data_IF_597827641869
#
_entry.id   IF_597827641869
#
_cell.length_a   1.000
_cell.length_b   1.000
_cell.length_c   1.000
_cell.angle_alpha   90.00
_cell.angle_beta   90.00
_cell.angle_gamma   90.00
#
_symmetry.space_group_name_H-M   'P 1'
#
loop_
_entity.id
_entity.type
_entity.pdbx_description
1 polymer ?
#
# COMPACT_ATOMS: atom_id res chain seq x y z
N UNK A 1 5.44 -25.08 -3.25
CA UNK A 1 4.74 -25.01 -4.82
C UNK A 1 4.97 -24.22 -5.34
N UNK A 2 5.86 -23.58 -5.89
CA UNK A 2 6.26 -22.19 -6.26
C UNK A 2 4.77 -22.38 -7.37
N UNK A 3 4.46 -20.64 -7.57
CA UNK A 3 3.52 -20.83 -8.37
C UNK A 3 3.66 -19.29 -9.60
N UNK A 4 3.87 -20.26 -10.89
CA UNK A 4 4.21 -18.69 -12.02
C UNK A 4 2.98 -18.65 -12.50
N UNK A 5 2.80 -17.91 -13.31
CA UNK A 5 1.78 -17.37 -13.55
C UNK A 5 0.82 -18.75 -14.32
N UNK A 6 1.27 -19.67 -14.93
CA UNK A 6 0.05 -20.87 -15.09
C UNK A 6 -0.07 -21.79 -14.22
N UNK A 7 -0.29 -21.31 -13.20
CA UNK A 7 -0.73 -22.15 -11.67
C UNK A 7 -1.69 -21.19 -11.23
N UNK A 8 -1.90 -20.05 -11.77
CA UNK A 8 -3.20 -18.99 -11.01
C UNK A 8 -4.67 -20.12 -11.56
N UNK A 9 -5.42 -19.76 -10.61
CA UNK A 9 -6.95 -19.78 -10.92
C UNK A 9 -7.60 -18.98 -12.32
N UNK A 10 -8.43 -19.71 -12.63
CA UNK A 10 -9.10 -19.28 -14.00
C UNK A 10 -9.86 -17.49 -14.17
N UNK A 11 -9.49 -16.75 -14.15
CA UNK A 11 -10.26 -15.47 -13.89
C UNK A 11 -11.22 -15.39 -15.16
N UNK A 12 -12.37 -14.98 -14.45
CA UNK A 12 -14.18 -15.13 -15.27
C UNK A 12 -13.81 -13.90 -16.58
N UNK A 13 -14.20 -13.81 -18.12
CA UNK A 13 -14.19 -12.86 -18.56
C UNK A 13 -14.77 -12.04 -18.78
N UNK A 14 -14.09 -10.30 -19.52
CA UNK A 14 -14.45 -9.56 -18.72
C UNK A 14 -13.53 -8.55 -18.03
N UNK A 15 -13.37 -6.78 -18.22
CA UNK A 15 -12.34 -5.99 -18.06
C UNK A 15 -11.08 -6.48 -18.45
N UNK A 16 -10.55 -6.96 -19.73
CA UNK A 16 -9.85 -6.85 -20.32
C UNK A 16 -9.17 -5.29 -20.79
N UNK A 17 -9.96 -4.65 -20.90
CA UNK A 17 -9.62 -3.13 -21.35
C UNK A 17 -9.41 -2.58 -20.84
N UNK A 18 -9.62 -2.82 -19.27
CA UNK A 18 -8.87 -1.96 -17.69
C UNK A 18 -8.02 -2.47 -17.16
N UNK A 19 -6.99 -3.43 -18.02
CA UNK A 19 -5.60 -4.04 -17.70
C UNK A 19 -4.45 -3.00 -17.82
N UNK A 20 -3.91 -2.51 -16.90
CA UNK A 20 -2.75 -1.79 -17.06
C UNK A 20 -1.30 -2.41 -16.93
N UNK A 21 -0.38 -1.82 -17.12
CA UNK A 21 1.18 -2.71 -17.07
C UNK A 21 1.16 -2.90 -15.68
N UNK A 22 2.17 -3.50 -15.52
CA UNK A 22 2.74 -3.90 -13.86
C UNK A 22 4.05 -3.08 -13.69
N UNK A 23 4.27 -2.44 -14.53
CA UNK A 23 5.06 -1.24 -14.20
C UNK A 23 4.58 0.32 -14.49
N UNK A 24 5.06 1.26 -12.92
CA UNK A 24 3.93 2.09 -13.28
C UNK A 24 4.50 3.28 -14.43
N UNK A 25 6.02 3.06 -14.62
CA UNK A 25 6.50 3.95 -16.16
C UNK A 25 6.32 3.90 -17.29
N UNK A 26 5.50 2.12 -17.64
CA UNK A 26 5.04 1.99 -18.61
C UNK A 26 3.18 2.46 -19.07
N UNK A 27 2.79 2.80 -17.88
CA UNK A 27 1.64 2.90 -17.96
C UNK A 27 1.60 4.80 -18.34
N UNK A 28 0.11 5.06 -19.00
CA UNK A 28 -0.57 6.44 -19.12
C UNK A 28 0.43 7.52 -17.95
N UNK A 29 0.38 8.66 -18.59
CA UNK A 29 1.30 9.29 -17.74
C UNK A 29 0.37 9.87 -16.53
N UNK A 30 1.06 9.79 -15.51
CA UNK A 30 0.17 10.61 -14.13
C UNK A 30 -0.44 11.44 -14.46
N UNK A 31 -1.69 12.13 -13.91
CA UNK A 31 -2.36 13.10 -13.87
C UNK A 31 -1.74 14.04 -13.28
N UNK A 32 -1.23 15.54 -13.34
CA UNK A 32 -1.27 16.67 -12.58
C UNK A 32 -1.30 16.67 -11.67
N UNK A 33 -3.01 16.34 -10.90
CA UNK A 33 -3.44 16.47 -9.61
C UNK A 33 -3.21 15.34 -9.16
N UNK A 34 -2.51 14.18 -9.20
CA UNK A 34 -2.19 12.53 -8.60
C UNK A 34 -1.35 12.84 -8.09
N UNK A 35 -0.72 12.19 -6.62
CA UNK A 35 0.62 12.03 -6.35
C UNK A 35 0.62 10.94 -6.29
N UNK A 36 1.75 9.90 -6.58
CA UNK A 36 2.07 9.18 -6.45
C UNK A 36 3.61 9.04 -5.69
N UNK A 37 3.73 8.50 -4.77
CA UNK A 37 4.84 8.56 -4.05
C UNK A 37 6.11 7.51 -4.51
N UNK A 38 5.92 6.23 -5.39
CA UNK A 38 6.28 5.43 -5.95
C UNK A 38 7.36 5.71 -6.89
N UNK A 39 6.65 7.55 -7.44
CA UNK A 39 6.86 8.08 -8.75
C UNK A 39 7.80 9.54 -8.21
N UNK A 40 9.25 9.38 -7.93
CA UNK A 40 10.09 10.50 -7.35
C UNK A 40 10.02 11.41 -8.64
N UNK A 41 9.65 11.23 -9.54
CA UNK A 41 10.34 11.88 -10.66
C UNK A 41 9.12 13.02 -10.99
N UNK A 42 7.75 12.57 -10.36
CA UNK A 42 6.72 13.21 -10.27
C UNK A 42 6.49 14.59 -9.33
N UNK A 43 7.32 14.09 -8.39
CA UNK A 43 6.90 15.11 -7.14
C UNK A 43 8.12 16.02 -6.45
N UNK A 44 9.48 15.37 -7.05
CA UNK A 44 10.67 16.15 -5.96
C UNK A 44 10.61 17.32 -5.97
N UNK A 45 10.49 18.22 -7.31
CA UNK A 45 10.42 19.56 -7.80
C UNK A 45 9.80 20.10 -7.42
N UNK A 46 8.27 19.32 -7.12
CA UNK A 46 7.29 20.48 -6.42
C UNK A 46 6.90 20.14 -5.58
N UNK A 47 7.74 19.07 -4.33
CA UNK A 47 7.91 19.47 -2.78
C UNK A 47 9.02 20.79 -2.90
N UNK A 48 9.86 20.66 -3.37
CA UNK A 48 11.17 21.88 -3.66
C UNK A 48 10.57 23.06 -3.82
N UNK A 49 9.56 23.36 -4.70
CA UNK A 49 8.51 24.48 -5.07
C UNK A 49 7.68 24.95 -3.77
N UNK A 50 7.37 23.77 -3.19
CA UNK A 50 6.07 24.03 -2.30
C UNK A 50 7.01 24.39 -1.12
N UNK A 51 7.94 23.96 -0.81
CA UNK A 51 8.81 24.36 0.74
C UNK A 51 9.69 25.98 0.78
N UNK A 52 9.85 26.27 -0.37
CA UNK A 52 10.66 27.05 -1.13
C UNK A 52 11.37 28.54 -0.09
N UNK A 53 9.68 28.12 0.60
CA UNK A 53 9.67 29.63 1.61
C UNK A 53 10.37 29.50 2.97
N UNK A 54 10.42 28.04 3.18
CA UNK A 54 11.31 27.48 4.10
C UNK A 54 12.17 26.96 4.52
N UNK A 55 12.81 26.22 3.04
CA UNK A 55 13.75 25.29 2.38
C UNK A 55 14.28 26.21 1.58
N UNK A 56 15.20 27.01 1.84
CA UNK A 56 15.39 28.13 1.02
C UNK A 56 17.33 27.48 0.48
N UNK A 57 18.06 28.26 -0.32
CA UNK A 57 19.09 27.44 -0.44
C UNK A 57 20.11 27.73 1.04
N UNK A 58 20.10 28.53 1.85
CA UNK A 58 21.05 28.74 2.98
C UNK A 58 20.83 27.49 3.69
N UNK A 59 19.46 27.19 3.78
CA UNK A 59 19.19 25.61 4.74
C UNK A 59 19.79 24.72 3.51
N UNK A 60 19.78 24.28 2.57
CA UNK A 60 20.25 23.51 1.74
C UNK A 60 21.84 23.39 1.71
N UNK A 61 22.22 24.82 2.05
CA UNK A 61 23.86 24.67 1.78
C UNK A 61 24.59 24.55 3.19
N UNK A 62 23.48 24.86 4.61
CA UNK A 62 23.84 24.80 5.82
C UNK A 62 24.13 22.89 6.19
N UNK A 63 22.74 22.55 5.33
CA UNK A 63 22.92 20.55 5.76
C UNK A 63 24.01 20.08 4.90
N UNK A 64 24.57 20.88 3.96
CA UNK A 64 25.49 19.92 3.18
C UNK A 64 27.03 19.93 3.83
N UNK A 65 27.28 21.23 4.54
CA UNK A 65 28.32 21.93 5.02
C UNK A 65 28.62 20.98 6.30
N UNK A 66 27.41 20.41 7.29
CA UNK A 66 27.53 19.98 8.24
C UNK A 66 25.90 19.18 8.24
N UNK A 67 25.83 18.07 7.67
CA UNK A 67 24.97 17.10 7.25
C UNK A 67 25.33 16.24 8.63
N UNK A 68 23.53 15.82 9.32
CA UNK A 68 23.66 15.39 10.28
C UNK A 68 24.20 13.84 10.45
N UNK A 69 24.58 13.60 11.83
CA UNK A 69 25.25 11.97 11.90
C UNK A 69 23.74 10.96 11.12
N UNK A 70 22.98 11.02 11.92
CA UNK A 70 21.49 10.43 11.13
C UNK A 70 20.46 11.14 10.79
N UNK A 71 20.13 10.56 9.36
CA UNK A 71 19.38 10.92 8.48
C UNK A 71 18.41 10.07 8.36
N UNK A 72 17.10 10.29 9.18
CA UNK A 72 15.68 10.07 9.23
C UNK A 72 14.75 10.39 9.21
N UNK A 73 13.27 9.89 8.76
CA UNK A 73 12.05 10.16 8.29
C UNK A 73 11.12 10.34 9.36
N UNK A 74 11.25 9.57 10.45
CA UNK A 74 10.40 9.18 11.56
C UNK A 74 10.48 10.66 12.90
N UNK A 75 11.88 11.52 12.90
CA UNK A 75 12.22 12.30 13.53
C UNK A 75 13.22 13.35 12.76
N UNK A 76 12.44 14.40 12.32
CA UNK A 76 12.80 15.70 11.45
C UNK A 76 13.27 17.00 12.12
N UNK A 77 13.56 16.61 13.67
CA UNK A 77 14.14 17.85 14.25
C UNK A 77 15.87 18.27 13.49
N UNK A 78 16.63 17.94 12.83
CA UNK A 78 17.48 17.84 12.20
C UNK A 78 17.04 19.07 11.11
N UNK A 79 15.85 18.83 10.12
CA UNK A 79 15.56 19.60 9.43
C UNK A 79 15.00 21.13 10.19
N UNK A 80 14.13 20.71 11.24
CA UNK A 80 13.67 21.89 11.42
C UNK A 80 14.72 22.85 12.74
N UNK A 81 15.34 22.34 13.14
CA UNK A 81 16.33 23.20 14.02
C UNK A 81 17.43 23.97 12.61
N UNK A 82 17.62 23.19 11.55
CA UNK A 82 18.31 23.75 10.64
C UNK A 82 17.68 25.03 10.52
N UNK A 83 16.45 24.99 9.68
CA UNK A 83 15.03 26.04 9.22
C UNK A 83 15.12 26.86 10.47
N UNK A 84 15.36 26.71 11.75
CA UNK A 84 15.34 27.84 12.70
C UNK A 84 16.32 28.59 12.86
N UNK A 85 17.89 27.81 12.70
CA UNK A 85 19.43 28.39 13.06
C UNK A 85 18.87 29.72 11.48
N UNK A 86 18.66 29.08 10.88
CA UNK A 86 19.21 29.80 9.11
C UNK A 86 17.84 30.87 8.87
N UNK A 87 16.69 30.66 9.39
CA UNK A 87 15.74 31.82 9.21
C UNK A 87 15.62 32.29 10.57
N UNK A 88 15.00 31.99 11.74
CA UNK A 88 14.56 32.25 12.85
C UNK A 88 13.14 31.47 13.12
N UNK A 89 13.11 31.09 12.51
CA UNK A 89 11.29 29.95 12.01
C UNK A 89 11.37 28.81 12.97
N UNK A 90 10.28 28.83 13.82
CA UNK A 90 10.01 27.35 14.41
C UNK A 90 8.95 26.86 13.54
N UNK A 91 9.36 26.00 12.91
CA UNK A 91 8.42 25.02 12.06
C UNK A 91 8.48 23.49 12.39
N UNK A 92 7.25 22.60 12.03
CA UNK A 92 7.09 21.22 11.99
C UNK A 92 7.10 20.95 10.56
N UNK A 93 8.44 20.74 9.70
CA UNK A 93 8.59 20.24 8.05
C UNK A 93 7.31 19.16 8.13
N UNK A 94 7.56 18.29 8.27
CA UNK A 94 6.70 17.31 8.63
C UNK A 94 5.46 17.85 8.04
N UNK A 95 4.29 18.30 9.37
CA UNK A 95 3.00 18.67 8.85
C UNK A 95 2.87 19.66 8.09
N UNK A 96 4.28 20.58 8.16
CA UNK A 96 4.10 21.68 6.62
C UNK A 96 3.93 21.08 5.23
N UNK A 97 4.62 20.23 5.26
CA UNK A 97 4.52 19.51 3.93
C UNK A 97 3.32 18.98 3.60
N UNK A 98 2.87 17.89 4.18
CA UNK A 98 1.51 17.15 4.32
C UNK A 98 0.14 18.13 4.11
N UNK A 99 0.14 19.36 4.99
CA UNK A 99 -0.53 20.16 4.60
C UNK A 99 -0.39 21.26 3.29
N UNK A 100 0.36 21.12 2.92
CA UNK A 100 0.62 21.34 1.20
C UNK A 100 0.30 20.93 -0.32
N UNK A 101 0.27 19.57 0.22
CA UNK A 101 0.44 18.35 -0.38
C UNK A 101 -1.10 18.38 -0.70
N UNK A 102 -1.40 18.40 0.98
CA UNK A 102 -2.72 18.29 0.79
C UNK A 102 -4.01 19.18 -0.16
N UNK A 103 -2.91 20.66 -0.74
CA UNK A 103 -3.36 21.49 -1.51
C UNK A 103 -3.26 21.40 -2.81
N UNK A 104 -2.21 20.58 -2.83
CA UNK A 104 -1.58 20.83 -4.17
C UNK A 104 -2.20 19.47 -4.93
N UNK A 105 -2.41 18.37 -4.66
CA UNK A 105 -2.86 17.35 -5.01
C UNK A 105 -4.33 16.68 -4.71
N UNK A 106 -5.31 16.34 -5.87
CA UNK A 106 -6.82 15.78 -5.49
C UNK A 106 -6.61 14.81 -4.96
N UNK A 107 -6.00 13.41 -5.35
CA UNK A 107 -5.58 12.05 -5.27
C UNK A 107 -4.21 11.65 -4.97
N UNK A 108 -4.25 10.51 -4.39
CA UNK A 108 -3.56 9.84 -3.92
C UNK A 108 -3.11 8.47 -4.48
N UNK A 109 -2.40 8.11 -5.12
CA UNK A 109 -2.43 7.00 -5.74
C UNK A 109 -1.44 5.66 -4.98
N UNK A 110 -2.32 4.46 -5.19
CA UNK A 110 -2.03 3.62 -4.16
C UNK A 110 -2.65 2.34 -5.42
N UNK A 111 -1.87 1.25 -4.61
CA UNK A 111 -2.02 -0.18 -4.70
C UNK A 111 -3.13 -1.10 -3.72
N UNK A 112 -4.08 -1.87 -3.98
CA UNK A 112 -4.90 -2.63 -3.24
C UNK A 112 -4.57 -4.23 -3.71
N UNK A 113 -3.77 -4.99 -3.33
CA UNK A 113 -3.64 -6.67 -3.33
C UNK A 113 -5.08 -6.90 -2.90
N UNK A 114 -4.97 -8.15 -3.81
CA UNK A 114 -6.66 -9.18 -4.03
C UNK A 114 -6.06 -10.51 -4.09
N UNK A 115 -7.14 -11.13 -4.39
CA UNK A 115 -7.19 -12.09 -4.86
C UNK A 115 -8.67 -12.59 -5.55
N UNK A 116 -8.75 -13.13 -6.68
CA UNK A 116 -10.00 -12.95 -7.04
C UNK A 116 -10.15 -13.98 -8.56
N UNK A 117 -11.57 -14.63 -8.58
CA UNK A 117 -11.71 -14.83 -9.96
C UNK A 117 -12.67 -14.24 -10.80
N UNK A 118 -12.90 -12.94 -10.32
CA UNK A 118 -14.15 -12.01 -10.78
C UNK A 118 -13.82 -10.68 -10.21
N UNK A 119 -13.92 -9.67 -11.26
CA UNK A 119 -13.78 -8.52 -11.54
C UNK A 119 -15.04 -7.48 -11.54
N UNK A 120 -16.03 -8.40 -11.90
CA UNK A 120 -17.30 -7.69 -11.74
C UNK A 120 -17.36 -6.71 -10.96
N UNK A 121 -17.47 -7.20 -9.71
CA UNK A 121 -18.09 -6.50 -7.88
C UNK A 121 -16.73 -5.68 -7.71
N UNK A 122 -16.16 -5.30 -8.42
CA UNK A 122 -14.67 -4.22 -7.75
C UNK A 122 -15.10 -3.28 -9.23
N UNK A 123 -15.35 -3.34 -10.17
CA UNK A 123 -15.76 -2.37 -11.30
C UNK A 123 -17.33 -1.72 -11.21
N UNK A 124 -18.11 -2.82 -10.53
CA UNK A 124 -19.41 -2.21 -10.63
C UNK A 124 -19.96 -1.20 -9.04
N UNK A 125 -18.96 -2.09 -8.28
CA UNK A 125 -19.45 -1.24 -6.85
C UNK A 125 -17.77 -0.90 -5.81
N UNK A 126 -17.21 -1.22 -6.36
CA UNK A 126 -15.52 -0.40 -5.80
C UNK A 126 -15.36 -1.83 -5.11
N UNK A 127 -13.60 -0.44 -4.42
CA UNK A 127 -13.25 -1.72 -3.08
C UNK A 127 -13.85 -0.95 -2.01
N UNK A 128 -14.37 -2.35 -1.46
CA UNK A 128 -15.24 -2.22 -0.08
C UNK A 128 -14.67 -2.40 0.85
N UNK A 129 -14.95 -1.59 2.22
CA UNK A 129 -14.41 -1.66 3.72
C UNK A 129 -14.70 -3.24 3.73
N UNK A 130 -13.71 -4.07 4.68
CA UNK A 130 -13.99 -4.81 5.56
C UNK A 130 -15.49 -5.09 6.39
N UNK A 131 -15.95 -5.44 5.70
CA UNK A 131 -17.61 -5.80 6.36
C UNK A 131 -17.69 -7.55 6.60
N UNK A 132 -17.59 -7.23 8.51
CA UNK A 132 -16.76 -9.05 9.18
C UNK A 132 -18.11 -9.83 8.55
N UNK A 133 -19.18 -9.91 8.53
CA UNK A 133 -20.67 -10.74 8.16
C UNK A 133 -20.18 -11.46 7.01
N UNK A 134 -19.48 -10.29 5.87
CA UNK A 134 -19.55 -10.53 4.50
C UNK A 134 -18.31 -11.78 4.35
N UNK A 135 -17.39 -11.71 4.91
CA UNK A 135 -16.14 -12.30 5.47
C UNK A 135 -16.71 -13.76 5.87
N UNK A 136 -17.07 -13.64 6.95
CA UNK A 136 -17.49 -14.86 7.84
C UNK A 136 -18.40 -15.78 6.99
N UNK A 137 -19.46 -14.86 6.16
CA UNK A 137 -20.14 -15.73 5.28
C UNK A 137 -19.52 -16.98 3.73
N UNK A 138 -18.41 -15.92 3.68
CA UNK A 138 -17.62 -16.46 2.65
C UNK A 138 -16.67 -17.58 3.28
N UNK A 139 -15.98 -17.03 4.48
CA UNK A 139 -15.57 -18.87 4.82
C UNK A 139 -16.34 -19.31 5.01
N UNK A 140 -17.65 -19.70 5.59
CA UNK A 140 -18.54 -20.72 5.18
C UNK A 140 -18.45 -21.36 3.90
N UNK A 141 -19.14 -20.80 2.96
CA UNK A 141 -19.29 -21.27 1.24
C UNK A 141 -17.43 -21.70 1.49
N UNK A 142 -16.39 -21.30 1.49
CA UNK A 142 -15.28 -21.96 1.29
C UNK A 142 -14.68 -23.44 1.82
N UNK A 143 -15.57 -23.55 3.10
CA UNK A 143 -14.95 -24.24 4.41
C UNK A 143 -16.11 -25.78 4.55
N UNK A 144 -17.72 -25.13 4.72
CA UNK A 144 -18.40 -25.58 5.02
C UNK A 144 -18.95 -26.69 3.79
N UNK A 145 -18.43 -26.68 2.72
CA UNK A 145 -18.95 -27.48 1.13
C UNK A 145 -18.73 -29.08 1.59
N UNK A 146 -18.55 -29.72 2.56
CA UNK A 146 -18.26 -30.63 2.59
C UNK A 146 -17.29 -31.64 2.48
N UNK A 147 -16.27 -30.74 1.76
CA UNK A 147 -15.05 -30.95 0.98
C UNK A 147 -13.70 -31.03 2.16
N UNK A 148 -14.34 -30.29 3.24
CA UNK A 148 -12.96 -30.02 4.21
C UNK A 148 -13.20 -30.84 5.40
N UNK A 149 -12.85 -32.00 5.39
CA UNK A 149 -13.00 -33.25 6.80
C UNK A 149 -12.66 -32.68 7.68
N UNK A 150 -13.13 -32.26 9.23
CA UNK A 150 -12.82 -31.75 10.10
C UNK A 150 -13.02 -30.04 10.17
N UNK A 151 -13.61 -29.44 9.20
CA UNK A 151 -14.09 -28.02 9.78
C UNK A 151 -15.59 -28.44 9.95
N UNK A 152 -16.07 -27.77 11.10
CA UNK A 152 -17.57 -27.75 11.55
C UNK A 152 -17.41 -26.20 11.65
N UNK A 153 -18.93 -25.85 11.97
CA UNK A 153 -19.37 -24.50 12.35
C UNK A 153 -18.71 -24.47 13.41
N UNK A 154 -18.57 -24.76 14.64
CA UNK A 154 -18.57 -24.81 15.96
C UNK A 154 -16.72 -23.95 15.93
N UNK A 155 -15.89 -24.77 14.89
CA UNK A 155 -14.54 -24.42 14.67
C UNK A 155 -14.69 -22.95 14.32
N UNK A 156 -15.55 -22.55 12.81
CA UNK A 156 -15.63 -21.35 12.25
C UNK A 156 -15.65 -20.35 13.27
N UNK A 157 -16.80 -20.00 14.06
CA UNK A 157 -17.56 -19.71 15.06
C UNK A 157 -15.95 -19.47 15.74
N UNK A 158 -15.43 -20.36 17.03
CA UNK A 158 -14.29 -20.11 17.73
C UNK A 158 -13.41 -19.33 17.20
N UNK A 159 -13.07 -19.70 15.98
CA UNK A 159 -12.00 -18.70 14.67
C UNK A 159 -12.87 -17.45 14.51
N UNK A 160 -13.48 -17.23 14.25
CA UNK A 160 -14.40 -15.91 14.09
C UNK A 160 -13.94 -15.11 15.23
N UNK A 161 -14.52 -15.46 16.84
CA UNK A 161 -14.62 -15.16 18.04
C UNK A 161 -12.69 -14.46 18.26
N UNK A 162 -11.90 -15.84 18.28
CA UNK A 162 -10.76 -15.70 18.31
C UNK A 162 -9.87 -14.76 17.38
N UNK A 163 -10.23 -14.74 16.02
CA UNK A 163 -9.06 -13.32 15.53
C UNK A 163 -9.28 -12.41 15.44
N UNK A 164 -11.22 -12.04 15.93
CA UNK A 164 -11.54 -10.25 16.03
C UNK A 164 -11.59 -9.66 14.77
N UNK A 165 -12.97 -8.82 14.93
CA UNK A 165 -12.74 -8.02 13.82
C UNK A 165 -12.31 -6.26 13.94
N UNK A 166 -12.34 -5.81 15.27
CA UNK A 166 -12.52 -4.45 15.84
C UNK A 166 -10.88 -3.65 15.61
N UNK A 167 -9.88 -4.17 14.84
CA UNK A 167 -9.55 -3.14 14.30
C UNK A 167 -9.04 -3.33 13.42
N UNK A 168 -9.79 -4.02 12.23
CA UNK A 168 -9.53 -4.55 10.57
C UNK A 168 -11.13 -3.81 9.96
N UNK A 169 -12.12 -3.92 10.94
CA UNK A 169 -13.74 -3.91 10.20
C UNK A 169 -13.43 -2.12 9.61
N UNK A 170 -14.44 -1.83 9.20
CA UNK A 170 -14.42 -0.63 7.99
C UNK A 170 -12.86 -0.05 7.61
N UNK A 171 -12.07 -0.99 7.21
CA UNK A 171 -10.84 -0.43 6.62
C UNK A 171 -10.51 -1.08 5.18
N UNK A 172 -10.05 -0.16 4.60
CA UNK A 172 -9.30 -0.55 3.53
C UNK A 172 -7.84 -0.86 3.57
N UNK A 173 -6.82 -1.16 3.14
CA UNK A 173 -5.13 -1.28 3.37
C UNK A 173 -5.12 -1.21 1.54
N UNK A 174 -3.71 -0.44 1.67
CA UNK A 174 -3.31 0.18 0.29
C UNK A 174 -1.54 0.10 0.58
N UNK A 175 -1.04 -0.26 -0.57
CA UNK A 175 0.64 0.43 -0.70
C UNK A 175 0.90 1.51 -1.68
N UNK A 176 1.40 2.73 -1.05
CA UNK A 176 1.79 3.72 -2.03
C UNK A 176 2.74 3.48 -3.00
N UNK A 177 3.71 2.37 -2.70
CA UNK A 177 4.53 1.40 -3.45
C UNK A 177 3.83 -0.21 -3.91
N UNK A 178 3.40 0.06 -5.32
CA UNK A 178 3.07 -1.08 -5.15
C UNK A 178 3.62 -2.70 -5.55
N UNK A 179 5.04 -2.76 -5.81
CA UNK A 179 6.11 -3.54 -5.89
C UNK A 179 6.36 -4.17 -3.80
N UNK A 180 5.83 -3.30 -3.29
CA UNK A 180 5.84 -4.04 -1.62
C UNK A 180 5.06 -5.01 -1.56
N UNK A 181 3.92 -5.37 -2.43
CA UNK A 181 3.20 -6.05 -2.59
C UNK A 181 3.46 -7.09 -2.81
N UNK A 182 4.36 -7.65 -3.60
CA UNK A 182 4.84 -8.57 -4.53
C UNK A 182 6.53 -9.17 -4.20
N UNK A 183 7.06 -7.92 -4.25
CA UNK A 183 8.54 -7.81 -3.63
C UNK A 183 9.10 -8.60 -2.75
N UNK A 184 10.24 -9.80 -2.52
CA UNK A 184 10.78 -10.19 -1.42
C UNK A 184 11.08 -8.80 0.44
N UNK A 185 11.49 -7.58 -0.17
CA UNK A 185 11.65 -6.13 -0.09
C UNK A 185 10.54 -5.77 1.11
N UNK A 186 9.36 -5.83 0.32
CA UNK A 186 7.85 -5.57 1.25
C UNK A 186 7.66 -6.79 2.14
N UNK A 187 7.85 -7.82 1.66
CA UNK A 187 7.28 -9.17 2.52
C UNK A 187 5.52 -8.88 2.46
N UNK A 188 5.18 -8.12 1.32
CA UNK A 188 3.29 -8.46 1.82
C UNK A 188 2.83 -9.35 0.16
N UNK A 189 3.49 -10.38 -0.33
CA UNK A 189 2.60 -11.60 -1.05
C UNK A 189 1.85 -12.19 -0.27
N UNK A 190 1.75 -12.29 0.82
CA UNK A 190 0.38 -12.86 1.07
C UNK A 190 -0.83 -12.26 0.62
N UNK A 191 -0.89 -11.24 0.91
CA UNK A 191 -2.14 -10.67 0.30
C UNK A 191 -2.58 -10.57 -0.78
N UNK A 192 -1.74 -11.29 -1.98
CA UNK A 192 -2.23 -11.63 -3.47
C UNK A 192 -2.26 -13.08 -3.41
N UNK A 193 -1.27 -13.92 -2.50
CA UNK A 193 -1.76 -15.24 -2.66
C UNK A 193 -2.66 -16.06 -1.99
N UNK A 194 -3.04 -15.34 -0.79
CA UNK A 194 -4.12 -15.75 0.14
C UNK A 194 -5.57 -14.81 -0.22
N UNK A 195 -5.24 -13.89 -0.38
CA UNK A 195 -6.54 -12.60 -0.66
C UNK A 195 -6.50 -11.99 0.59
N UNK A 196 -7.99 -11.84 1.04
CA UNK A 196 -7.99 -11.62 2.05
C UNK A 196 -7.19 -11.73 3.67
N UNK A 197 -6.95 -10.46 3.99
CA UNK A 197 -6.12 -11.25 5.63
C UNK A 197 -6.56 -11.67 6.61
N UNK A 198 -7.84 -11.22 6.72
CA UNK A 198 -9.17 -11.11 7.88
C UNK A 198 -9.76 -12.84 7.37
N UNK A 199 -10.23 -12.98 5.92
CA UNK A 199 -10.21 -14.42 5.82
C UNK A 199 -9.05 -15.50 5.96
N UNK A 200 -7.48 -15.18 5.34
CA UNK A 200 -7.16 -16.15 5.96
C UNK A 200 -6.62 -16.58 7.03
N UNK A 201 -6.58 -15.36 8.20
CA UNK A 201 -6.57 -15.61 9.20
C UNK A 201 -7.56 -16.54 10.16
N UNK A 202 -8.84 -16.36 9.64
CA UNK A 202 -10.01 -17.42 10.03
C UNK A 202 -9.48 -18.45 9.28
N UNK A 203 -9.30 -18.70 8.45
CA UNK A 203 -9.32 -20.08 7.85
C UNK A 203 -8.29 -20.56 8.28
N UNK A 204 -7.01 -20.31 9.07
CA UNK A 204 -5.85 -20.77 9.45
C UNK A 204 -6.08 -21.53 10.83
N UNK A 205 -6.65 -20.69 11.48
CA UNK A 205 -7.51 -21.24 13.28
C UNK A 205 -8.74 -22.49 12.92
N UNK A 206 -9.39 -21.92 11.68
CA UNK A 206 -10.83 -22.91 11.47
C UNK A 206 -10.00 -24.78 10.65
N UNK A 207 -9.05 -24.63 10.02
CA UNK A 207 -8.58 -25.68 9.26
C UNK A 207 -7.07 -25.89 9.33
N UNK A 208 -6.63 -27.09 9.18
CA UNK A 208 -5.35 -27.17 8.83
C UNK A 208 -4.53 -26.27 7.69
N UNK A 209 -3.12 -25.78 8.25
CA UNK A 209 -3.04 -24.82 7.77
C UNK A 209 -2.38 -24.98 6.35
N UNK A 210 -2.05 -25.90 5.51
CA UNK A 210 -1.68 -26.92 4.73
C UNK A 210 -2.88 -26.67 3.67
N UNK A 211 -3.88 -26.85 4.15
CA UNK A 211 -5.42 -27.19 3.47
C UNK A 211 -5.76 -25.82 2.98
N UNK A 212 -5.83 -24.85 4.53
CA UNK A 212 -6.65 -23.41 3.94
C UNK A 212 -5.74 -22.76 3.35
N UNK A 213 -4.53 -23.55 2.97
CA UNK A 213 -3.59 -22.10 2.37
C UNK A 213 -3.63 -22.63 0.92
N UNK A 214 -4.01 -24.01 0.81
CA UNK A 214 -4.73 -24.48 -0.74
C UNK A 214 -5.63 -23.79 -1.11
N UNK A 215 -6.80 -24.14 -0.53
CA UNK A 215 -8.58 -23.46 -0.64
C UNK A 215 -7.90 -21.95 -1.37
N UNK A 216 -7.63 -21.21 -0.26
CA UNK A 216 -7.23 -19.66 -0.47
C UNK A 216 -6.27 -19.19 -1.82
N UNK A 217 -5.18 -20.04 -2.10
CA UNK A 217 -4.68 -19.60 -2.81
C UNK A 217 -4.91 -20.46 -4.48
N UNK A 218 -6.05 -21.00 -4.31
CA UNK A 218 -6.82 -21.46 -5.30
C UNK A 218 -7.80 -20.92 -6.11
N UNK A 219 -8.25 -19.45 -5.55
CA UNK A 219 -9.07 -18.40 -5.49
C UNK A 219 -8.57 -17.90 -6.87
N UNK A 220 -8.77 -18.35 -8.11
CA UNK A 220 -8.86 -16.99 -9.16
C UNK A 220 -6.95 -16.80 -9.40
N UNK A 221 -7.14 -15.24 -9.66
CA UNK A 221 -5.90 -15.04 -9.65
C UNK A 221 -5.25 -13.72 -8.79
N UNK A 222 -4.15 -13.77 -7.99
CA UNK A 222 -3.46 -12.32 -7.64
C UNK A 222 -3.97 -10.75 -8.39
N UNK A 223 -4.45 -10.13 -8.27
CA UNK A 223 -4.69 -9.08 -8.93
C UNK A 223 -4.40 -7.86 -7.76
N UNK A 224 -3.85 -6.79 -8.57
CA UNK A 224 -3.48 -5.44 -7.86
C UNK A 224 -4.25 -4.61 -8.46
N UNK A 225 -4.99 -3.64 -7.99
CA UNK A 225 -6.03 -2.67 -8.31
C UNK A 225 -5.43 -0.94 -8.36
N UNK A 226 -5.10 -0.73 -8.82
CA UNK A 226 -4.11 0.67 -8.77
C UNK A 226 -5.62 1.82 -8.83
N UNK A 227 -5.41 2.66 -7.33
CA UNK A 227 -6.51 3.58 -7.33
C UNK A 227 -6.02 5.22 -7.07
N UNK A 228 -6.67 5.67 -7.38
CA UNK A 228 -6.91 7.58 -7.14
C UNK A 228 -7.67 7.99 -6.31
N UNK A 229 -7.33 7.30 -4.92
CA UNK A 229 -7.63 7.85 -3.71
C UNK A 229 -8.08 9.38 -3.29
N UNK A 230 -8.82 9.95 -3.28
CA UNK A 230 -9.03 11.74 -2.67
C UNK A 230 -8.13 11.61 -1.38
N UNK A 231 -7.51 12.67 -1.31
CA UNK A 231 -6.63 13.11 -0.71
C UNK A 231 -7.25 13.34 0.49
N UNK A 232 -8.36 13.62 0.73
CA UNK A 232 -9.09 14.13 1.46
C UNK A 232 -9.76 13.32 2.61
N UNK A 233 -9.13 11.52 2.16
CA UNK A 233 -9.56 10.13 2.69
C UNK A 233 -8.63 9.72 3.58
N UNK A 234 -7.19 10.59 3.21
CA UNK A 234 -5.56 10.37 3.43
C UNK A 234 -5.86 10.52 4.78
N UNK A 235 -5.59 10.01 6.11
CA UNK A 235 -5.16 10.41 7.16
C UNK A 235 -4.33 11.71 7.29
N UNK A 236 -3.89 12.62 8.28
CA UNK A 236 -3.40 13.58 8.47
C UNK A 236 -2.08 13.05 8.91
N UNK A 237 -2.13 12.04 10.20
CA UNK A 237 -0.71 11.45 10.09
C UNK A 237 0.19 10.01 9.34
N UNK A 238 -0.98 9.86 8.12
CA UNK A 238 -0.17 9.34 7.44
C UNK A 238 0.34 9.91 6.16
N UNK A 239 -0.30 11.12 5.95
CA UNK A 239 0.55 12.24 5.10
C UNK A 239 1.75 12.87 5.53
N UNK A 240 1.61 12.94 7.04
CA UNK A 240 3.00 13.49 7.76
C UNK A 240 3.67 12.17 7.78
N UNK A 241 3.58 10.98 7.39
CA UNK A 241 4.61 9.95 7.77
C UNK A 241 5.43 9.92 6.36
N UNK A 242 4.71 9.80 4.75
CA UNK A 242 4.83 10.58 3.70
C UNK A 242 5.81 11.55 3.42
N UNK A 243 5.37 12.76 3.90
CA UNK A 243 6.46 13.64 4.06
C UNK A 243 7.33 14.01 4.68
N UNK A 244 7.44 13.04 5.82
CA UNK A 244 9.02 12.24 6.39
C UNK A 244 9.81 11.77 5.58
N UNK A 245 9.40 10.97 4.95
CA UNK A 245 10.05 10.07 3.87
C UNK A 245 10.59 10.53 2.38
N UNK A 246 9.93 11.97 1.98
CA UNK A 246 10.05 12.30 1.09
C UNK A 246 10.99 13.34 0.98
N UNK A 247 11.17 13.93 2.43
CA UNK A 247 11.97 15.08 2.99
C UNK A 247 13.28 14.13 3.02
N UNK A 248 13.10 13.27 3.91
CA UNK A 248 14.49 12.60 4.12
C UNK A 248 14.99 12.13 2.89
N UNK A 249 14.42 11.98 1.94
CA UNK A 249 14.44 11.20 0.17
C UNK A 249 15.68 12.47 -0.08
N UNK A 250 15.02 13.55 -0.18
CA UNK A 250 15.09 14.57 -0.98
C UNK A 250 16.45 15.61 -0.11
N UNK A 251 17.06 15.27 0.94
CA UNK A 251 18.25 15.65 1.56
C UNK A 251 18.78 14.98 1.10
N UNK A 252 18.95 13.34 1.07
CA UNK A 252 19.71 12.42 0.94
C UNK A 252 20.08 12.35 -0.46
N UNK A 253 19.38 12.96 -1.71
CA UNK A 253 19.73 13.41 -2.62
C UNK A 253 21.24 14.69 -2.64
N UNK A 254 20.95 15.42 -1.16
CA UNK A 254 22.09 16.53 -1.62
C UNK A 254 23.73 16.02 -0.92
N UNK A 255 23.40 14.84 -0.91
CA UNK A 255 24.94 13.92 -0.17
C UNK A 255 25.07 13.02 -1.31
N UNK A 256 26.29 13.43 -1.71
CA UNK A 256 27.13 12.04 -2.79
C UNK A 256 27.59 10.67 -2.49
N UNK A 257 27.28 10.75 -1.15
CA UNK A 257 27.19 8.84 -0.29
C UNK A 257 26.43 8.42 -0.33
N UNK A 258 24.95 9.01 -0.50
CA UNK A 258 23.74 8.08 0.29
C UNK A 258 23.32 7.88 -1.21
N UNK A 259 22.75 6.10 -1.35
CA UNK A 259 22.40 5.60 -2.43
C UNK A 259 20.67 5.96 -2.72
N UNK A 260 20.95 7.13 -3.37
CA UNK A 260 18.99 7.53 -3.32
C UNK A 260 18.23 6.80 -4.52
N UNK A 261 18.75 5.71 -4.88
CA UNK A 261 17.64 4.67 -5.71
C UNK A 261 17.09 3.69 -5.05
N UNK A 262 16.59 4.23 -3.45
CA UNK A 262 15.91 3.40 -2.84
C UNK A 262 15.11 4.57 -1.86
N UNK A 263 13.72 4.72 -2.41
CA UNK A 263 12.68 5.62 -1.34
C UNK A 263 13.19 4.62 -0.17
N UNK A 264 12.94 5.68 1.02
CA UNK A 264 13.29 5.12 2.36
C UNK A 264 13.39 3.63 2.73
N UNK A 265 14.60 2.93 2.46
CA UNK A 265 14.47 1.59 2.80
C UNK A 265 14.15 0.63 3.85
N UNK A 266 13.35 1.17 4.69
CA UNK A 266 13.24 0.37 6.07
C UNK A 266 11.74 0.95 6.08
N UNK A 267 11.65 1.75 5.74
CA UNK A 267 10.17 2.55 5.57
C UNK A 267 8.84 1.54 4.98
N UNK A 268 7.87 1.88 5.78
CA UNK A 268 6.60 1.21 5.09
C UNK A 268 6.07 1.89 4.07
N UNK A 269 5.11 1.47 2.98
CA UNK A 269 4.52 1.99 2.05
C UNK A 269 3.10 1.72 2.16
N UNK A 270 2.21 0.92 3.57
CA UNK A 270 1.12 0.89 3.85
C UNK A 270 0.43 1.99 4.60
N UNK A 271 -0.72 2.25 4.15
CA UNK A 271 -1.74 3.42 4.29
C UNK A 271 -3.39 2.58 4.28
N UNK A 272 -4.34 3.18 4.86
CA UNK A 272 -5.54 2.61 5.12
C UNK A 272 -6.35 4.05 5.29
N UNK A 273 -7.77 3.64 4.48
CA UNK A 273 -8.32 4.48 4.86
C UNK A 273 -10.31 3.99 5.33
N UNK A 274 -10.80 4.53 5.59
CA UNK A 274 -11.90 3.98 6.74
C UNK A 274 -13.32 4.01 5.76
N UNK A 275 -13.29 3.92 4.24
CA UNK A 275 -14.79 3.91 3.30
C UNK A 275 -14.50 3.51 2.34
N UNK A 276 -15.08 3.08 1.83
CA UNK A 276 -15.48 2.66 0.66
C UNK A 276 -14.41 3.57 -0.50
N UNK A 277 -13.77 2.58 -1.65
CA UNK A 277 -13.54 3.11 -3.23
C UNK A 277 -14.42 3.12 -3.99
N UNK A 278 -15.25 4.01 -4.75
CA UNK A 278 -16.02 3.99 -5.75
C UNK A 278 -15.09 3.48 -7.10
N UNK A 279 -16.32 2.58 -8.09
CA UNK A 279 -15.41 2.23 -9.38
C UNK A 279 -14.44 3.20 -10.04
N UNK A 280 -15.18 4.54 -10.10
CA UNK A 280 -14.43 5.41 -10.70
C UNK A 280 -13.18 5.87 -10.16
N UNK A 281 -12.63 5.72 -9.13
CA UNK A 281 -11.50 6.01 -8.77
C UNK A 281 -10.81 4.71 -8.78
N UNK A 282 -10.72 3.52 -9.35
CA UNK A 282 -10.20 2.45 -9.99
C UNK A 282 -9.35 3.18 -11.15
N UNK A 283 -8.18 3.08 -11.39
CA UNK A 283 -7.36 3.59 -12.52
C UNK A 283 -7.98 2.61 -13.17
N UNK A 284 -7.22 1.18 -12.79
CA UNK A 284 -7.04 -0.54 -13.36
C UNK A 284 -6.48 -1.18 -12.70
N UNK A 285 -6.49 -2.52 -13.25
CA UNK A 285 -5.71 -3.75 -12.51
C UNK A 285 -5.05 -4.13 -13.15
N UNK A 286 -3.72 -5.14 -12.60
CA UNK A 286 -2.82 -6.09 -13.20
C UNK A 286 -2.37 -7.51 -12.31
N UNK A 287 -2.09 -8.37 -12.93
CA UNK A 287 -1.77 -9.75 -12.21
C UNK A 287 0.04 -9.99 -12.19
N UNK A 288 0.58 -9.31 -11.06
CA UNK A 288 1.65 -9.56 -11.33
C UNK A 288 2.02 -11.03 -11.47
N UNK A 289 3.44 -11.22 -12.16
CA UNK A 289 4.44 -12.26 -12.73
C UNK A 289 4.95 -13.33 -11.59
N UNK A 290 5.18 -12.36 -10.84
CA UNK A 290 6.17 -13.31 -9.46
C UNK A 290 5.67 -12.73 -8.09
N UNK A 291 5.65 -13.41 -7.49
CA UNK A 291 4.81 -13.36 -6.07
C UNK A 291 5.98 -14.26 -5.27
N UNK A 292 6.61 -12.73 -4.17
CA UNK A 292 7.62 -13.48 -3.18
C UNK A 292 6.24 -14.08 -1.79
N UNK A 293 6.22 -15.38 -1.54
CA UNK A 293 5.36 -15.69 -0.39
C UNK A 293 6.36 -15.74 0.70
N UNK A 294 6.18 -14.51 2.09
CA UNK A 294 6.97 -14.32 3.12
C UNK A 294 6.64 -15.50 4.22
N UNK A 295 5.14 -16.21 4.16
CA UNK A 295 5.09 -17.72 4.76
C UNK A 295 5.66 -18.30 4.86
N UNK A 296 6.42 -18.38 3.50
CA UNK A 296 7.31 -19.67 3.23
C UNK A 296 8.78 -19.22 2.74
N UNK A 297 9.00 -17.92 2.61
CA UNK A 297 10.17 -17.30 2.31
C UNK A 297 10.67 -18.04 0.84
N UNK A 298 10.08 -17.76 0.06
CA UNK A 298 9.91 -18.37 -1.43
C UNK A 298 8.89 -17.26 -2.87
N UNK A 299 9.91 -17.64 -3.81
CA UNK A 299 9.00 -16.90 -4.77
C UNK A 299 8.18 -18.31 -5.48
#
# INVERSE_FOLDING_TARGET
>A
MYKTRTDWGILRPGFEGREIESNPRERTALPANTFSFSMPETWRDIVWTILNDKITDAVRSAFREEPPEYLVSDDLSWLDDLIEATSGELIDSKALLATRLRKTYRYFRAGHATRTDDLTPFYDSGLRVLRPKEIHDRVRQLFLNGRHRGVSESKLEAAIKEVGDEVREGRLYFAAQEDSLFSRRGSSGHYLIYGSEYLYCIAMRAADTVAAKKVLSAIGRPTIFVCDIPMSKIRDGTLEEFSGMMLEYLFASLIDQIDTEVLSPWSGSALSIREDVTPESIVGHYHPERIFDPLWNAW
#
